data_IF_702691231363
#
_entry.id   IF_702691231363
#
_cell.length_a   1.000
_cell.length_b   1.000
_cell.length_c   1.000
_cell.angle_alpha   90.00
_cell.angle_beta   90.00
_cell.angle_gamma   90.00
#
_symmetry.space_group_name_H-M   'P 1'
#
loop_
_entity.id
_entity.type
_entity.pdbx_description
1 polymer ?
#
# COMPACT_ATOMS: atom_id res chain seq x y z
N UNK A 1 -4.98 -2.84 25.06
CA UNK A 1 -3.78 -4.03 24.73
C UNK A 1 -3.02 -2.94 23.33
N UNK A 2 -1.69 -2.41 24.30
CA UNK A 2 -0.65 -1.51 22.79
C UNK A 2 -0.56 -2.05 22.00
N UNK A 3 -0.88 -2.69 20.93
CA UNK A 3 0.12 -3.16 19.82
C UNK A 3 0.89 -2.24 19.67
N UNK A 4 1.92 -2.83 20.32
CA UNK A 4 3.41 -2.33 19.97
C UNK A 4 3.95 -2.76 18.81
N UNK A 5 4.49 -1.87 17.88
CA UNK A 5 4.67 -2.21 16.53
C UNK A 5 5.76 -3.58 16.17
N UNK A 6 5.65 -4.69 15.53
CA UNK A 6 6.20 -5.91 15.59
C UNK A 6 7.53 -5.96 13.87
N UNK A 7 6.97 -4.43 13.37
CA UNK A 7 7.51 -4.49 11.84
C UNK A 7 9.28 -3.83 12.26
N UNK A 8 9.65 -3.87 13.04
CA UNK A 8 11.45 -2.92 13.27
C UNK A 8 11.85 -3.59 12.19
N UNK A 9 12.40 -2.68 11.74
CA UNK A 9 13.82 -3.67 11.07
C UNK A 9 14.91 -3.41 12.09
N UNK A 10 15.18 -4.28 12.42
CA UNK A 10 16.38 -4.28 13.60
C UNK A 10 17.54 -4.14 13.18
N UNK A 11 18.06 -2.83 12.91
CA UNK A 11 19.53 -2.56 12.91
C UNK A 11 20.04 -3.30 14.23
N UNK A 12 21.05 -3.96 13.88
CA UNK A 12 21.74 -4.37 15.64
C UNK A 12 22.50 -3.09 15.80
N UNK A 13 22.83 -3.00 17.45
CA UNK A 13 23.30 -1.81 17.64
C UNK A 13 24.67 -1.40 17.30
N UNK A 14 25.08 -2.56 17.47
CA UNK A 14 26.69 -2.79 16.89
C UNK A 14 26.83 -1.90 15.73
N UNK A 15 25.90 -2.35 14.87
CA UNK A 15 25.99 -1.69 13.12
C UNK A 15 25.41 -0.17 13.05
N UNK A 16 24.85 0.60 14.58
CA UNK A 16 24.28 1.84 13.64
C UNK A 16 25.65 2.52 13.67
N UNK A 17 26.55 2.53 14.66
CA UNK A 17 28.19 3.03 14.09
C UNK A 17 28.75 3.44 12.65
N UNK A 18 28.25 2.07 12.16
CA UNK A 18 28.87 1.89 10.49
C UNK A 18 28.23 2.50 9.67
N UNK A 19 26.89 2.83 9.93
CA UNK A 19 25.84 3.90 8.94
C UNK A 19 26.15 5.09 8.62
N UNK A 20 27.99 5.77 8.66
CA UNK A 20 28.05 7.13 8.63
C UNK A 20 27.62 7.58 7.08
N UNK A 21 27.47 7.25 6.15
CA UNK A 21 26.68 7.64 5.05
C UNK A 21 25.52 7.91 4.94
N UNK A 22 24.69 6.79 5.57
CA UNK A 22 23.46 6.95 5.60
C UNK A 22 22.61 8.03 6.88
N UNK A 23 23.60 8.11 7.83
CA UNK A 23 23.30 8.83 9.13
C UNK A 23 23.35 10.46 8.13
N UNK A 24 24.54 10.72 7.12
CA UNK A 24 24.68 12.06 6.64
C UNK A 24 23.74 12.10 5.53
N UNK A 25 23.08 11.31 4.70
CA UNK A 25 21.95 11.23 3.96
C UNK A 25 20.32 11.48 4.77
N UNK A 26 20.62 10.88 6.02
CA UNK A 26 19.10 11.36 6.40
C UNK A 26 19.39 12.68 7.08
N UNK A 27 20.67 13.26 7.50
CA UNK A 27 20.84 14.95 7.60
C UNK A 27 20.41 15.84 6.18
N UNK A 28 20.64 15.53 5.24
CA UNK A 28 20.62 15.89 4.84
C UNK A 28 19.16 16.11 3.87
N UNK A 29 18.26 14.96 3.93
CA UNK A 29 17.31 14.10 3.47
C UNK A 29 15.91 15.48 4.86
N UNK A 30 16.82 15.59 5.19
CA UNK A 30 15.92 16.40 6.37
C UNK A 30 15.63 17.81 5.96
N UNK A 31 16.48 18.30 5.63
CA UNK A 31 16.51 19.99 4.75
C UNK A 31 15.77 19.95 3.59
N UNK A 32 15.06 18.82 2.95
CA UNK A 32 14.73 18.59 1.70
C UNK A 32 13.42 17.89 1.76
N UNK A 33 13.16 16.94 2.70
CA UNK A 33 11.82 16.23 2.99
C UNK A 33 11.38 16.00 3.77
N UNK A 34 10.02 16.30 4.46
CA UNK A 34 9.45 16.40 5.54
C UNK A 34 9.85 15.05 6.26
N UNK A 35 10.49 14.80 7.47
CA UNK A 35 10.88 14.08 8.56
C UNK A 35 11.87 13.41 7.99
N UNK A 36 12.70 13.30 6.23
CA UNK A 36 13.33 13.02 6.17
C UNK A 36 13.44 11.45 4.75
N UNK A 37 12.24 11.66 4.99
CA UNK A 37 11.56 10.14 4.31
C UNK A 37 10.05 10.60 3.64
N UNK A 38 10.46 10.17 2.48
CA UNK A 38 8.88 9.94 1.74
C UNK A 38 7.57 9.14 2.11
N UNK A 39 7.53 8.76 2.91
CA UNK A 39 6.71 7.87 3.41
C UNK A 39 6.90 7.33 4.88
N UNK A 40 6.07 7.45 6.15
CA UNK A 40 6.24 7.05 7.38
C UNK A 40 7.05 5.85 7.68
N UNK A 41 6.15 5.08 6.65
CA UNK A 41 6.81 3.50 6.88
C UNK A 41 8.45 3.21 6.71
N UNK A 42 8.88 4.33 5.92
CA UNK A 42 10.73 3.75 5.76
C UNK A 42 11.00 4.76 7.23
N UNK A 43 10.69 5.43 7.65
CA UNK A 43 11.36 6.22 9.01
C UNK A 43 11.55 5.21 10.32
N UNK A 44 13.29 4.98 10.11
CA UNK A 44 13.79 4.00 11.95
C UNK A 44 14.14 5.13 12.18
N UNK A 45 14.12 4.87 13.60
CA UNK A 45 15.04 5.33 14.62
C UNK A 45 16.32 4.62 14.79
N UNK A 46 17.20 5.60 14.62
CA UNK A 46 17.43 6.74 14.89
C UNK A 46 17.47 7.57 13.54
N UNK A 47 18.11 7.25 12.59
CA UNK A 47 18.15 6.95 10.78
C UNK A 47 17.74 5.86 10.18
N UNK A 48 17.29 5.91 9.05
CA UNK A 48 16.78 4.93 8.42
C UNK A 48 18.35 4.75 7.28
N UNK A 49 19.10 3.50 6.92
CA UNK A 49 19.96 2.95 5.88
C UNK A 49 19.36 3.84 4.54
N UNK A 50 20.24 3.63 3.34
CA UNK A 50 20.00 4.37 2.35
C UNK A 50 20.27 3.24 1.37
N UNK A 51 19.17 3.04 0.29
CA UNK A 51 19.80 1.76 -0.49
C UNK A 51 20.60 2.74 -1.63
N UNK A 52 21.39 1.70 -1.81
CA UNK A 52 22.72 2.36 -3.10
C UNK A 52 22.17 1.30 -3.98
N UNK A 53 22.00 -0.04 -4.00
CA UNK A 53 21.28 -1.24 -5.44
C UNK A 53 20.92 -2.05 -4.62
N UNK A 54 20.36 -2.90 -6.14
CA UNK A 54 19.77 -4.35 -5.05
C UNK A 54 19.71 -5.11 -6.01
N UNK A 55 19.54 -6.24 -5.59
CA UNK A 55 19.88 -7.91 -7.00
C UNK A 55 19.19 -8.88 -5.90
N UNK A 56 18.42 -9.55 -6.68
CA UNK A 56 17.29 -10.67 -6.47
C UNK A 56 17.13 -10.62 -4.98
N UNK A 57 17.07 -11.44 -4.07
CA UNK A 57 16.35 -10.78 -2.65
C UNK A 57 17.40 -9.96 -1.67
N UNK A 58 18.26 -9.56 -2.20
CA UNK A 58 19.69 -8.71 -1.68
C UNK A 58 19.16 -6.95 -1.64
N UNK A 59 19.30 -6.77 -0.66
CA UNK A 59 19.37 -4.70 -0.51
C UNK A 59 21.38 -4.64 -0.10
N UNK A 60 21.70 -3.33 -0.91
CA UNK A 60 22.88 -3.11 -0.17
C UNK A 60 22.98 -1.62 0.03
N UNK A 61 22.95 -1.16 1.36
CA UNK A 61 23.18 -0.16 1.41
C UNK A 61 24.58 1.41 1.16
N UNK A 62 24.56 2.55 1.46
CA UNK A 62 25.43 3.48 0.66
C UNK A 62 26.81 2.98 1.67
N UNK A 63 26.55 2.32 2.59
CA UNK A 63 27.87 2.22 3.96
C UNK A 63 28.40 0.98 2.86
N UNK A 64 27.63 -0.26 2.30
CA UNK A 64 28.01 -0.91 1.87
C UNK A 64 27.91 -2.20 2.26
N UNK A 65 26.82 -2.23 3.42
CA UNK A 65 26.15 -3.47 3.60
C UNK A 65 25.35 -4.16 3.36
N UNK A 66 25.18 -5.18 3.25
CA UNK A 66 24.13 -6.49 2.41
C UNK A 66 22.48 -6.39 3.38
N UNK A 67 21.88 -6.68 2.95
CA UNK A 67 20.34 -7.12 3.89
C UNK A 67 20.27 -7.78 2.61
N UNK A 68 19.13 -8.88 3.74
CA UNK A 68 18.15 -9.90 2.98
C UNK A 68 16.52 -9.35 3.17
N UNK A 69 16.16 -8.86 2.07
CA UNK A 69 15.06 -7.91 1.54
C UNK A 69 13.91 -8.56 1.66
N UNK A 70 13.07 -9.13 3.05
CA UNK A 70 12.00 -9.33 3.67
C UNK A 70 10.54 -8.74 2.61
N UNK A 71 10.77 -7.26 2.47
CA UNK A 71 9.56 -6.66 2.64
C UNK A 71 9.23 -6.42 0.77
N UNK A 72 9.88 -6.91 0.00
CA UNK A 72 9.42 -6.83 -1.58
C UNK A 72 8.70 -6.15 -1.94
N UNK A 73 9.23 -4.19 -1.39
CA UNK A 73 8.01 -3.56 -2.03
C UNK A 73 7.13 -3.20 -1.46
N UNK A 74 6.23 -4.15 -0.58
CA UNK A 74 5.08 -3.71 0.31
C UNK A 74 4.25 -5.34 -1.05
N UNK A 75 4.87 -6.26 -1.54
CA UNK A 75 4.87 -7.53 -1.92
C UNK A 75 4.93 -7.08 -3.40
N UNK A 76 4.70 -6.05 -4.04
CA UNK A 76 5.39 -5.73 -5.60
C UNK A 76 5.99 -6.72 -6.16
N UNK A 77 7.87 -6.66 -5.44
CA UNK A 77 8.55 -7.01 -6.22
C UNK A 77 8.60 -8.60 -6.08
N UNK A 78 7.35 -9.36 -6.69
CA UNK A 78 7.61 -10.74 -6.07
C UNK A 78 8.44 -11.79 -6.90
N UNK A 79 9.04 -10.92 -8.52
CA UNK A 79 10.11 -11.57 -8.71
C UNK A 79 11.52 -11.62 -8.45
N UNK A 80 11.64 -10.83 -7.34
CA UNK A 80 12.60 -9.81 -7.10
C UNK A 80 13.46 -8.74 -7.59
N UNK A 81 14.31 -8.35 -6.75
CA UNK A 81 15.27 -7.00 -7.74
C UNK A 81 16.16 -7.36 -8.68
N UNK A 82 15.88 -6.19 -9.57
CA UNK A 82 16.70 -6.31 -11.00
C UNK A 82 16.54 -7.58 -12.14
N UNK A 83 15.38 -8.41 -11.90
CA UNK A 83 15.31 -9.24 -12.69
C UNK A 83 16.09 -9.22 -14.41
N UNK A 84 16.43 -10.08 -15.24
CA UNK A 84 17.43 -9.69 -16.08
C UNK A 84 16.41 -9.39 -17.26
N UNK A 85 15.68 -10.45 -17.24
CA UNK A 85 14.07 -10.25 -18.27
C UNK A 85 12.94 -8.87 -18.35
N UNK A 86 12.69 -8.25 -16.59
CA UNK A 86 12.36 -7.22 -16.95
C UNK A 86 12.96 -6.01 -17.50
N UNK A 87 14.24 -6.26 -16.80
CA UNK A 87 15.20 -4.52 -17.13
C UNK A 87 15.22 -4.88 -18.65
N UNK A 88 15.35 -6.19 -19.51
CA UNK A 88 15.73 -5.91 -21.07
C UNK A 88 14.37 -5.56 -21.59
N UNK A 89 13.11 -5.99 -20.76
CA UNK A 89 11.84 -5.72 -21.60
C UNK A 89 11.38 -4.15 -21.65
N UNK A 90 11.61 -3.61 -20.31
CA UNK A 90 11.84 -1.96 -19.80
C UNK A 90 12.54 -1.39 -21.08
N UNK A 91 13.89 -2.00 -21.07
CA UNK A 91 14.92 -0.85 -21.33
C UNK A 91 14.44 -0.94 -23.39
N UNK A 92 14.19 -1.90 -24.04
CA UNK A 92 13.38 -2.18 -24.90
C UNK A 92 12.66 -0.85 -25.10
N UNK A 93 11.51 -1.07 -24.29
CA UNK A 93 10.35 -0.28 -24.22
C UNK A 93 10.57 1.48 -23.88
N UNK A 94 11.69 2.11 -23.16
CA UNK A 94 12.25 3.25 -22.96
C UNK A 94 12.54 3.74 -24.15
N UNK A 95 13.54 2.82 -25.31
CA UNK A 95 13.62 3.33 -26.42
C UNK A 95 12.23 4.31 -27.58
N UNK A 96 11.18 3.55 -27.17
CA UNK A 96 9.74 3.87 -28.07
C UNK A 96 9.10 5.11 -27.78
N UNK A 97 9.63 5.10 -26.14
CA UNK A 97 8.77 6.14 -25.59
C UNK A 97 7.94 5.14 -24.25
N UNK A 98 7.34 5.81 -23.36
CA UNK A 98 6.64 5.71 -21.97
C UNK A 98 5.56 6.20 -21.57
N UNK A 99 5.44 7.52 -22.26
CA UNK A 99 4.13 7.99 -21.65
C UNK A 99 3.56 8.47 -23.47
N UNK A 100 2.04 8.53 -23.31
CA UNK A 100 1.16 8.97 -24.59
C UNK A 100 0.01 9.43 -24.24
N UNK A 101 -0.05 10.16 -25.36
CA UNK A 101 -1.71 10.88 -25.26
C UNK A 101 -2.95 9.61 -25.31
N UNK A 102 -2.07 9.02 -26.26
CA UNK A 102 -2.99 8.13 -27.29
C UNK A 102 -2.93 6.58 -26.65
N UNK A 103 -3.91 5.60 -26.63
CA UNK A 103 -3.91 4.27 -26.56
C UNK A 103 -2.60 3.28 -27.49
N UNK A 104 -2.59 2.64 -26.45
CA UNK A 104 -1.45 1.65 -26.82
C UNK A 104 -1.95 0.42 -27.00
N UNK A 105 -1.05 -0.65 -27.90
CA UNK A 105 -1.42 -2.23 -27.66
C UNK A 105 -1.15 -2.86 -26.50
N UNK A 106 0.00 -2.59 -25.77
CA UNK A 106 0.36 -2.75 -24.10
C UNK A 106 -0.69 -3.05 -23.45
N UNK A 107 -1.74 -1.71 -23.26
CA UNK A 107 -2.78 -1.84 -22.45
C UNK A 107 -3.66 -2.94 -22.62
N UNK A 108 -4.07 -3.20 -24.21
CA UNK A 108 -5.14 -4.58 -24.46
C UNK A 108 -4.56 -6.03 -24.26
N UNK A 109 -2.81 -5.72 -24.55
CA UNK A 109 -2.31 -6.98 -24.04
C UNK A 109 -2.29 -7.44 -22.60
N UNK A 110 -1.90 -6.95 -22.09
CA UNK A 110 -2.09 -6.72 -20.16
C UNK A 110 -3.85 -6.46 -19.79
N UNK A 111 -4.83 -6.28 -20.33
CA UNK A 111 -5.76 -6.43 -20.18
C UNK A 111 -6.40 -8.32 -19.98
N UNK A 112 -6.37 -8.24 -21.69
CA UNK A 112 -6.40 -9.61 -22.07
C UNK A 112 -5.90 -10.60 -21.28
N UNK A 113 -4.54 -10.36 -21.08
CA UNK A 113 -3.53 -11.35 -19.79
C UNK A 113 -4.26 -11.80 -17.99
N UNK A 114 -5.04 -10.22 -17.77
CA UNK A 114 -5.83 -10.16 -16.64
C UNK A 114 -6.98 -10.86 -16.60
N UNK A 115 -7.70 -10.72 -17.74
CA UNK A 115 -8.60 -11.30 -17.81
C UNK A 115 -9.06 -13.08 -18.00
N UNK A 116 -7.32 -13.31 -18.39
CA UNK A 116 -7.38 -15.01 -19.25
C UNK A 116 -7.21 -15.41 -17.55
N UNK A 117 -6.33 -14.70 -16.48
CA UNK A 117 -6.35 -15.38 -15.10
C UNK A 117 -7.26 -15.19 -13.86
N UNK A 118 -8.37 -13.90 -14.72
CA UNK A 118 -9.55 -13.90 -13.69
C UNK A 118 -10.73 -14.09 -14.49
N UNK A 119 -11.03 -15.39 -14.28
CA UNK A 119 -12.47 -15.69 -14.83
C UNK A 119 -13.44 -14.49 -15.04
N UNK A 120 -13.83 -13.99 -14.07
CA UNK A 120 -14.55 -13.17 -13.41
C UNK A 120 -14.89 -12.07 -13.95
N UNK A 121 -13.48 -11.33 -14.14
CA UNK A 121 -12.96 -10.07 -14.87
C UNK A 121 -13.42 -10.16 -16.58
N UNK A 122 -14.57 -9.43 -16.92
CA UNK A 122 -14.73 -8.83 -18.16
C UNK A 122 -14.25 -7.88 -18.93
N UNK A 123 -14.34 -6.68 -17.98
CA UNK A 123 -13.60 -5.45 -18.65
C UNK A 123 -12.50 -4.91 -17.76
N UNK A 124 -11.29 -4.35 -17.96
CA UNK A 124 -9.96 -4.13 -17.17
C UNK A 124 -10.12 -2.35 -17.47
N UNK A 125 -9.60 -1.79 -16.27
CA UNK A 125 -9.32 -0.19 -16.29
C UNK A 125 -7.94 -0.26 -15.54
N UNK A 126 -7.33 0.02 -16.74
CA UNK A 126 -5.14 0.52 -15.28
C UNK A 126 -5.56 1.77 -15.40
N UNK A 127 -5.10 2.16 -13.72
CA UNK A 127 -4.70 3.01 -13.97
C UNK A 127 -3.22 2.67 -12.91
N UNK A 128 -2.69 3.99 -11.95
CA UNK A 128 -1.23 4.33 -11.91
C UNK A 128 -0.90 3.54 -10.90
N UNK A 129 -1.66 3.30 -9.91
CA UNK A 129 -1.86 3.00 -8.19
C UNK A 129 -2.79 2.32 -7.93
N UNK A 130 -2.48 1.68 -6.46
CA UNK A 130 -3.72 0.77 -6.17
C UNK A 130 -4.66 2.01 -4.99
N UNK A 131 -4.13 3.13 -4.93
CA UNK A 131 -5.14 4.31 -4.45
C UNK A 131 -6.23 4.74 -5.31
N UNK A 132 -5.57 4.68 -6.42
CA UNK A 132 -6.35 5.13 -7.52
C UNK A 132 -7.08 4.30 -8.07
N UNK A 133 -6.75 3.17 -8.48
CA UNK A 133 -7.89 1.73 -8.24
C UNK A 133 -8.64 1.87 -7.18
N UNK A 134 -8.86 1.63 -6.07
CA UNK A 134 -9.63 1.92 -4.70
C UNK A 134 -10.29 3.08 -5.10
N UNK A 135 -9.96 4.41 -5.08
CA UNK A 135 -10.70 5.46 -5.39
C UNK A 135 -11.75 4.85 -6.67
N UNK A 136 -11.27 4.77 -7.20
CA UNK A 136 -12.52 4.46 -9.49
C UNK A 136 -13.25 3.79 -8.61
N UNK A 137 -12.73 2.74 -7.62
CA UNK A 137 -14.06 0.94 -7.59
C UNK A 137 -14.82 2.06 -6.45
N UNK A 138 -14.31 2.53 -5.59
CA UNK A 138 -15.89 3.39 -4.66
C UNK A 138 -16.58 4.18 -5.13
N UNK A 139 -15.67 5.20 -6.81
CA UNK A 139 -16.88 5.97 -7.34
C UNK A 139 -17.48 5.58 -8.47
N UNK A 140 -17.24 4.34 -8.91
CA UNK A 140 -18.19 3.55 -9.63
C UNK A 140 -19.58 3.05 -8.89
N UNK A 141 -19.09 2.24 -7.48
CA UNK A 141 -19.85 1.76 -6.84
C UNK A 141 -20.83 2.77 -6.44
N UNK A 142 -20.39 3.83 -5.81
CA UNK A 142 -21.50 5.13 -5.68
C UNK A 142 -22.37 5.53 -6.57
N UNK A 143 -21.58 5.45 -7.89
CA UNK A 143 -22.26 5.90 -9.45
C UNK A 143 -23.42 5.07 -9.73
N UNK A 144 -23.00 3.85 -9.67
CA UNK A 144 -23.52 2.42 -9.67
C UNK A 144 -25.31 1.97 -9.21
N UNK A 145 -24.63 2.69 -7.76
CA UNK A 145 -26.23 2.30 -6.86
C UNK A 145 -26.59 3.48 -6.11
N UNK A 146 -26.24 4.48 -7.05
CA UNK A 146 -26.99 5.59 -6.00
C UNK A 146 -26.85 6.55 -4.67
N UNK A 147 -25.97 5.10 -3.92
CA UNK A 147 -25.64 5.24 -2.40
C UNK A 147 -24.58 5.62 -2.51
N UNK A 148 -23.90 6.39 -1.24
CA UNK A 148 -22.70 7.23 -0.68
C UNK A 148 -22.19 6.24 0.38
N UNK A 149 -22.43 5.47 1.21
CA UNK A 149 -21.82 5.19 2.78
C UNK A 149 -20.55 3.82 1.84
N UNK A 150 -20.07 3.77 2.50
CA UNK A 150 -18.97 2.92 2.10
C UNK A 150 -18.43 1.95 3.51
N UNK A 151 -18.47 0.43 3.33
CA UNK A 151 -18.12 -0.16 4.79
C UNK A 151 -16.51 -0.57 4.39
N UNK A 152 -15.68 -0.76 5.02
CA UNK A 152 -14.48 -1.22 5.50
C UNK A 152 -13.75 -2.01 6.70
N UNK A 153 -12.95 -2.51 6.58
CA UNK A 153 -12.71 -2.98 7.36
C UNK A 153 -11.52 -2.25 8.17
N UNK A 154 -11.33 -2.33 10.01
CA UNK A 154 -10.51 -2.27 10.66
C UNK A 154 -9.26 -2.38 10.77
N UNK A 155 -8.24 -1.94 10.26
CA UNK A 155 -6.49 -2.24 10.17
C UNK A 155 -6.10 -2.63 8.25
N UNK A 156 -7.49 -2.53 7.56
CA UNK A 156 -7.29 -2.53 6.19
C UNK A 156 -6.84 -1.53 5.40
N UNK A 157 -5.58 -0.96 4.67
CA UNK A 157 -5.27 -0.30 3.79
C UNK A 157 -5.68 -0.74 2.40
N UNK A 158 -6.13 0.40 1.54
CA UNK A 158 -6.58 0.76 0.73
C UNK A 158 -6.54 2.20 0.26
N UNK A 159 -4.95 2.64 -0.36
CA UNK A 159 -4.71 3.98 -0.06
C UNK A 159 -4.64 5.13 0.79
N UNK A 160 -4.17 5.90 0.87
CA UNK A 160 -3.61 7.51 1.39
C UNK A 160 -4.74 8.12 0.93
N UNK A 161 -6.03 8.09 1.04
CA UNK A 161 -7.08 9.40 0.70
C UNK A 161 -8.11 9.08 1.85
N UNK A 162 -9.22 10.06 2.06
CA UNK A 162 -10.20 10.40 3.11
C UNK A 162 -11.22 9.66 3.76
N UNK A 163 -11.71 8.62 2.17
CA UNK A 163 -12.41 7.64 2.68
C UNK A 163 -11.96 6.68 3.25
N UNK A 164 -11.04 6.30 2.64
CA UNK A 164 -10.36 5.33 3.35
C UNK A 164 -9.12 5.10 4.51
N UNK A 165 -8.63 6.16 4.98
CA UNK A 165 -7.67 6.71 5.85
C UNK A 165 -8.63 6.40 7.30
N UNK A 166 -9.93 6.11 7.54
CA UNK A 166 -10.77 6.01 8.52
C UNK A 166 -10.23 4.90 8.84
N UNK A 167 -9.56 4.90 10.70
CA UNK A 167 -8.74 3.43 10.99
C UNK A 167 -8.55 2.64 10.25
N UNK A 168 -7.38 2.84 9.33
CA UNK A 168 -6.77 2.22 8.70
C UNK A 168 -5.58 1.87 9.38
N UNK A 169 -4.79 1.32 8.77
CA UNK A 169 -3.78 -0.07 9.57
C UNK A 169 -2.36 0.91 9.63
N UNK A 170 -1.11 0.00 9.55
CA UNK A 170 0.23 0.76 10.29
C UNK A 170 0.33 1.68 9.52
N UNK A 171 0.47 2.53 8.86
CA UNK A 171 0.65 3.73 8.30
C UNK A 171 0.35 4.94 9.16
N UNK A 172 -1.02 4.99 9.78
CA UNK A 172 -1.58 5.51 10.43
C UNK A 172 -1.10 5.67 12.32
N UNK A 173 -1.20 3.90 12.24
CA UNK A 173 -0.44 3.90 13.78
C UNK A 173 1.04 3.65 14.07
N UNK A 174 1.82 4.01 13.19
CA UNK A 174 3.22 4.58 13.30
C UNK A 174 3.50 6.01 13.93
N UNK A 175 2.35 6.65 14.36
CA UNK A 175 2.32 7.99 14.98
C UNK A 175 1.51 8.19 15.64
N UNK A 176 0.55 6.80 16.30
CA UNK A 176 -0.38 7.19 17.05
C UNK A 176 -1.98 7.81 16.80
N UNK A 177 -1.63 7.97 15.46
CA UNK A 177 -2.98 8.85 14.90
C UNK A 177 -4.07 7.98 13.99
N UNK A 178 -4.76 7.16 14.57
CA UNK A 178 -6.19 7.06 14.13
C UNK A 178 -6.61 7.72 12.75
N UNK A 179 -6.32 9.05 12.64
CA UNK A 179 -7.32 9.69 11.79
C UNK A 179 -5.94 11.06 11.32
N UNK A 180 -5.79 10.42 9.37
CA UNK A 180 -5.08 11.98 9.36
C UNK A 180 -6.03 13.21 9.35
N UNK A 181 -5.22 14.59 10.78
CA UNK A 181 -5.09 15.49 10.85
C UNK A 181 -6.04 16.37 9.88
N UNK A 182 -5.73 16.21 8.60
CA UNK A 182 -6.31 16.49 7.37
C UNK A 182 -7.06 15.92 6.77
N UNK A 183 -8.05 15.04 7.39
CA UNK A 183 -9.11 14.29 6.66
C UNK A 183 -10.53 15.09 6.93
N UNK A 184 -11.14 15.08 6.08
CA UNK A 184 -12.42 16.04 6.10
C UNK A 184 -13.68 15.05 6.85
N UNK A 185 -13.89 15.58 7.76
CA UNK A 185 -15.21 14.77 8.66
C UNK A 185 -16.84 14.42 7.74
N UNK A 186 -16.94 15.21 7.20
CA UNK A 186 -17.62 14.88 5.69
C UNK A 186 -17.53 13.69 5.09
N UNK A 187 -16.38 13.62 4.55
CA UNK A 187 -16.10 12.56 4.08
C UNK A 187 -16.32 11.50 4.50
N UNK A 188 -15.49 11.63 6.47
CA UNK A 188 -14.92 10.33 7.03
C UNK A 188 -16.42 9.63 7.32
N UNK A 189 -17.74 10.43 7.79
CA UNK A 189 -18.85 10.25 8.15
C UNK A 189 -19.70 9.18 7.07
N UNK A 190 -18.94 9.61 5.76
CA UNK A 190 -19.76 8.06 4.45
C UNK A 190 -19.07 6.61 4.86
N UNK A 191 -17.76 6.44 5.51
CA UNK A 191 -17.06 5.06 5.97
C UNK A 191 -17.38 4.75 7.25
N UNK A 192 -18.33 3.33 6.91
CA UNK A 192 -18.35 3.06 8.02
C UNK A 192 -17.10 1.79 7.95
N UNK A 193 -16.84 1.78 9.67
CA UNK A 193 -15.90 1.13 9.96
C UNK A 193 -16.26 -0.61 10.46
N UNK A 194 -15.99 -1.42 10.26
CA UNK A 194 -16.18 -2.65 11.02
C UNK A 194 -15.15 -3.74 11.54
N UNK A 195 -15.00 -3.74 12.18
CA UNK A 195 -14.08 -5.28 13.07
C UNK A 195 -13.89 -6.30 11.68
N UNK A 196 -12.49 -6.51 11.72
CA UNK A 196 -12.57 -7.95 10.53
C UNK A 196 -12.49 -9.14 11.53
N UNK A 197 -12.92 -10.49 11.06
CA UNK A 197 -13.59 -11.31 11.37
C UNK A 197 -14.64 -10.82 12.53
N UNK A 198 -15.53 -10.10 12.20
CA UNK A 198 -17.09 -9.70 12.97
C UNK A 198 -17.97 -10.06 11.73
N UNK A 199 -18.69 -11.02 11.87
CA UNK A 199 -19.17 -10.87 10.77
C UNK A 199 -21.22 -10.80 11.33
N UNK A 200 -21.25 -10.57 12.61
CA UNK A 200 -22.17 -10.43 13.80
C UNK A 200 -22.07 -8.41 13.35
N UNK A 201 -21.27 -8.06 13.72
CA UNK A 201 -21.08 -6.34 13.16
C UNK A 201 -21.21 -6.20 12.27
N UNK A 202 -21.11 -7.05 10.87
CA UNK A 202 -20.79 -6.62 9.69
C UNK A 202 -22.35 -6.53 9.30
N UNK A 203 -23.01 -7.81 9.85
CA UNK A 203 -24.65 -8.16 8.87
C UNK A 203 -25.20 -7.02 10.09
N UNK A 204 -25.49 -6.54 11.27
CA UNK A 204 -25.67 -5.45 11.94
C UNK A 204 -25.66 -4.45 11.14
N UNK A 205 -24.47 -3.82 11.16
CA UNK A 205 -24.07 -2.34 10.17
C UNK A 205 -24.85 -2.80 8.67
N UNK A 206 -24.85 -3.41 7.93
CA UNK A 206 -25.57 -3.26 6.80
C UNK A 206 -27.74 -3.74 6.98
N UNK A 207 -27.70 -3.96 8.11
CA UNK A 207 -29.38 -4.05 8.43
C UNK A 207 -29.55 -2.96 8.88
N UNK A 208 -28.57 -2.12 9.25
CA UNK A 208 -28.73 -0.48 10.05
C UNK A 208 -29.23 -0.01 9.07
N UNK A 209 -28.08 0.45 7.90
CA UNK A 209 -27.70 1.02 7.04
C UNK A 209 -28.23 0.85 5.47
N UNK A 210 -28.85 1.91 5.25
CA UNK A 210 -29.58 1.30 4.21
C UNK A 210 -29.22 2.20 2.35
N UNK A 211 -28.16 3.09 3.17
CA UNK A 211 -27.42 4.20 1.93
C UNK A 211 -26.11 3.55 1.68
N UNK A 212 -25.66 1.79 1.50
CA UNK A 212 -24.58 1.43 1.63
C UNK A 212 -24.43 1.08 0.19
N UNK A 213 -23.41 1.21 -0.64
CA UNK A 213 -22.84 1.37 -2.04
C UNK A 213 -22.18 0.60 -2.31
N UNK A 214 -21.10 -0.41 -1.50
CA UNK A 214 -20.38 -1.26 -1.02
C UNK A 214 -19.57 -1.78 0.14
N UNK A 215 -18.52 -2.70 -0.30
CA UNK A 215 -17.71 -2.89 0.86
C UNK A 215 -16.82 -3.12 0.38
N UNK A 216 -15.59 -2.52 1.07
CA UNK A 216 -14.21 -2.62 0.87
C UNK A 216 -13.37 -3.64 1.48
N UNK A 217 -12.60 -5.04 1.43
CA UNK A 217 -11.90 -5.93 2.05
C UNK A 217 -10.41 -6.04 1.62
N UNK A 218 -9.53 -6.22 2.04
CA UNK A 218 -8.18 -7.18 2.02
C UNK A 218 -8.77 -8.71 2.25
N UNK A 219 -8.42 -9.79 1.00
CA UNK A 219 -8.92 -11.04 1.42
C UNK A 219 -8.55 -11.61 2.78
N UNK A 220 -6.87 -11.32 2.37
CA UNK A 220 -5.97 -11.38 3.90
C UNK A 220 -5.55 -10.35 4.23
N UNK A 221 -5.56 -10.05 5.40
CA UNK A 221 -5.19 -8.57 6.41
C UNK A 221 -4.05 -8.56 6.15
N UNK A 222 -3.17 -7.91 5.37
CA UNK A 222 -1.85 -8.39 5.06
C UNK A 222 -1.23 -7.20 6.05
N UNK A 223 -1.11 -5.66 5.98
CA UNK A 223 -1.35 -4.19 6.82
C UNK A 223 -1.07 -4.66 8.44
N UNK A 224 -1.54 -5.37 8.87
CA UNK A 224 -1.99 -5.61 10.51
C UNK A 224 -0.96 -7.18 10.79
N UNK A 225 -0.15 -7.55 9.81
CA UNK A 225 0.41 -8.97 10.19
C UNK A 225 0.02 -10.23 9.86
N UNK A 226 -0.90 -10.15 8.63
CA UNK A 226 -1.19 -11.63 7.73
C UNK A 226 -2.17 -12.07 8.99
N UNK A 227 -3.54 -11.25 8.94
CA UNK A 227 -4.61 -11.73 9.44
C UNK A 227 -4.97 -12.19 8.59
N UNK A 228 -5.76 -14.06 8.91
CA UNK A 228 -6.38 -14.40 8.24
C UNK A 228 -7.93 -14.52 8.71
N UNK A 229 -9.03 -14.68 7.53
CA UNK A 229 -10.26 -14.64 7.46
C UNK A 229 -10.60 -15.93 8.70
N UNK A 230 -11.61 -15.78 9.79
CA UNK A 230 -12.22 -16.80 10.00
C UNK A 230 -12.81 -17.64 9.14
N UNK A 231 -13.00 -18.98 8.95
CA UNK A 231 -13.78 -20.00 8.43
C UNK A 231 -15.24 -19.55 8.33
N UNK A 232 -15.81 -19.41 7.18
CA UNK A 232 -16.92 -18.83 6.77
C UNK A 232 -16.85 -17.34 7.33
N UNK A 233 -16.42 -16.57 7.15
CA UNK A 233 -15.96 -15.05 7.25
C UNK A 233 -16.37 -14.45 6.08
#
# INVERSE_FOLDING_TARGET
MRLTNKFRIIIPANKLDVLTKSKKLFSDAKKVIPSGVNSPVRYIEPYPFFVKHSEGSSLWDEDGNRYTDFCNGYGALLLGHTRKEIISAVSRQLKKGTLYTAPTSLEIELSKLIIKNFPSIKKVRIVNTGAEATMTAIRLARGFTKKKKIIKFEGCYHGAYDTVLVKAGSGSAHNGISISDGGLDEVSKNTLVVPYNDINELEKTITKNKDIAGLIIEPVLANMGLVLPEKNY
#
